data_IF_362390795445
#
_entry.id   IF_362390795445
#
_cell.length_a   1.000
_cell.length_b   1.000
_cell.length_c   1.000
_cell.angle_alpha   90.00
_cell.angle_beta   90.00
_cell.angle_gamma   90.00
#
_symmetry.space_group_name_H-M   'P 1'
#
loop_
_entity.id
_entity.type
_entity.pdbx_description
1 polymer ?
#
# COMPACT_ATOMS: atom_id res chain seq x y z
N UNK A 1 0.84 -29.71 3.96
CA UNK A 1 1.31 -29.67 5.05
C UNK A 1 2.71 -28.85 4.85
N UNK A 2 2.93 -28.22 5.26
CA UNK A 2 4.22 -27.01 5.69
C UNK A 2 5.17 -27.99 6.06
N UNK A 3 6.10 -28.22 5.82
CA UNK A 3 7.44 -28.90 6.20
C UNK A 3 8.22 -28.33 6.92
N UNK A 4 8.23 -28.38 8.49
CA UNK A 4 8.93 -27.77 9.29
C UNK A 4 10.52 -27.61 8.78
N UNK A 5 11.35 -26.54 9.37
CA UNK A 5 12.64 -26.53 8.78
C UNK A 5 14.02 -26.99 10.25
N UNK A 6 14.18 -28.04 9.77
CA UNK A 6 14.55 -28.94 10.84
C UNK A 6 15.98 -28.60 10.46
N UNK A 7 16.66 -28.05 9.22
CA UNK A 7 17.95 -28.11 9.60
C UNK A 7 18.40 -26.60 10.02
N UNK A 8 17.75 -25.66 10.46
CA UNK A 8 17.47 -24.42 11.02
C UNK A 8 18.15 -24.76 12.77
N UNK A 9 16.50 -25.78 13.17
CA UNK A 9 16.50 -25.65 14.15
C UNK A 9 17.76 -26.78 14.54
N UNK A 10 18.26 -27.69 14.05
CA UNK A 10 19.58 -28.32 14.33
C UNK A 10 20.61 -27.68 14.44
N UNK A 11 20.99 -26.47 13.29
CA UNK A 11 21.93 -25.83 13.35
C UNK A 11 21.69 -25.03 14.77
N UNK A 12 20.90 -24.30 15.07
CA UNK A 12 20.88 -23.84 16.37
C UNK A 12 20.97 -24.34 17.57
N UNK A 13 20.44 -26.25 17.41
CA UNK A 13 20.60 -26.79 18.96
C UNK A 13 22.33 -27.54 18.85
N UNK A 14 22.78 -27.49 17.80
CA UNK A 14 24.35 -27.85 17.95
C UNK A 14 25.05 -26.74 18.49
N UNK A 15 24.59 -25.27 18.53
CA UNK A 15 25.53 -24.46 18.61
C UNK A 15 25.77 -24.00 20.22
N UNK A 16 26.55 -23.88 20.95
CA UNK A 16 27.10 -24.15 22.60
C UNK A 16 25.82 -22.51 22.39
N UNK A 17 24.94 -22.18 24.01
CA UNK A 17 24.25 -21.16 24.70
C UNK A 17 26.40 -20.45 25.08
N UNK A 18 26.13 -18.84 24.66
CA UNK A 18 27.22 -18.29 25.47
C UNK A 18 26.24 -17.80 26.66
N UNK A 19 24.94 -17.70 26.80
CA UNK A 19 24.48 -17.34 27.80
C UNK A 19 24.27 -18.09 28.88
N UNK A 20 24.03 -19.46 28.59
CA UNK A 20 23.58 -20.50 29.79
C UNK A 20 24.53 -21.79 29.28
N UNK A 21 25.95 -21.78 30.16
CA UNK A 21 27.09 -22.77 29.81
C UNK A 21 26.43 -24.21 30.05
N UNK A 22 26.81 -25.36 28.61
CA UNK A 22 26.25 -26.29 28.70
C UNK A 22 24.77 -26.69 28.20
N UNK A 23 23.96 -25.61 27.96
CA UNK A 23 22.94 -26.02 27.04
C UNK A 23 23.13 -25.25 25.71
N UNK A 24 21.88 -25.92 24.68
CA UNK A 24 22.00 -25.22 23.23
C UNK A 24 21.11 -24.00 23.24
N UNK A 25 21.92 -23.15 22.40
CA UNK A 25 21.75 -21.89 21.82
C UNK A 25 19.57 -21.56 21.65
N UNK A 26 19.28 -21.16 22.43
CA UNK A 26 17.51 -20.59 22.77
C UNK A 26 17.62 -19.77 21.43
N UNK A 27 16.01 -19.62 20.87
CA UNK A 27 16.16 -18.61 19.63
C UNK A 27 15.78 -17.25 20.14
N UNK A 28 15.75 -16.77 21.59
CA UNK A 28 15.88 -15.59 21.96
C UNK A 28 16.96 -15.27 21.63
N UNK A 29 18.56 -16.19 22.12
CA UNK A 29 19.85 -15.90 22.22
C UNK A 29 20.23 -15.75 20.38
N UNK A 30 19.39 -16.74 19.41
CA UNK A 30 19.72 -16.48 18.14
C UNK A 30 19.49 -15.40 17.53
N UNK A 31 18.48 -14.31 17.77
CA UNK A 31 17.67 -13.58 17.14
C UNK A 31 18.75 -12.53 17.82
N UNK A 32 19.28 -12.22 19.00
CA UNK A 32 19.71 -11.42 19.39
C UNK A 32 21.41 -11.00 18.48
N UNK A 33 22.21 -12.40 18.39
CA UNK A 33 23.56 -12.27 17.91
C UNK A 33 22.99 -11.85 16.45
N UNK A 34 22.25 -12.11 15.69
CA UNK A 34 22.02 -11.79 14.67
C UNK A 34 21.85 -10.47 14.52
N UNK A 35 20.94 -9.72 14.99
CA UNK A 35 20.93 -8.53 15.26
C UNK A 35 22.16 -7.88 15.74
N UNK A 36 23.05 -8.31 16.95
CA UNK A 36 24.32 -7.89 16.89
C UNK A 36 25.26 -7.49 15.82
N UNK A 37 25.15 -8.91 15.04
CA UNK A 37 25.98 -9.35 14.04
C UNK A 37 25.86 -8.11 12.69
N UNK A 38 24.47 -8.02 12.78
CA UNK A 38 24.02 -6.73 11.35
C UNK A 38 24.49 -6.00 12.12
N UNK A 39 24.28 -5.13 13.36
CA UNK A 39 24.65 -4.18 13.40
C UNK A 39 25.79 -3.55 13.93
N UNK A 40 26.86 -4.34 13.77
CA UNK A 40 28.41 -4.25 13.50
C UNK A 40 28.27 -4.27 12.09
N UNK A 41 28.37 -4.66 11.46
CA UNK A 41 28.29 -5.05 9.82
C UNK A 41 27.95 -3.49 9.34
N UNK A 42 26.80 -3.28 9.61
CA UNK A 42 26.16 -1.72 9.24
C UNK A 42 25.46 -0.84 9.51
N UNK A 43 25.78 -0.54 10.68
CA UNK A 43 25.59 0.07 11.80
C UNK A 43 23.96 0.29 12.14
N UNK A 44 23.10 -0.02 11.72
CA UNK A 44 21.39 0.02 11.44
C UNK A 44 21.29 -1.06 12.49
N UNK A 45 20.23 -0.61 13.37
CA UNK A 45 19.65 -1.63 14.30
C UNK A 45 18.38 -2.27 13.49
N UNK A 46 18.59 -3.88 14.08
CA UNK A 46 17.77 -5.05 13.42
C UNK A 46 16.49 -5.56 14.33
N UNK A 47 15.20 -5.55 14.04
CA UNK A 47 14.74 -6.21 15.19
C UNK A 47 13.86 -7.52 15.00
N UNK A 48 15.34 -8.86 14.37
CA UNK A 48 14.53 -10.10 15.09
C UNK A 48 14.71 -10.42 16.04
N UNK A 49 13.26 -11.34 16.06
CA UNK A 49 12.82 -11.71 17.67
C UNK A 49 12.77 -13.06 17.24
N UNK A 50 12.47 -13.73 18.66
CA UNK A 50 12.24 -14.89 18.49
C UNK A 50 11.05 -15.96 18.15
N UNK A 51 10.14 -15.31 17.91
CA UNK A 51 8.87 -15.73 17.07
C UNK A 51 9.28 -15.62 15.73
N UNK A 52 10.01 -14.37 15.37
CA UNK A 52 10.42 -14.50 14.04
C UNK A 52 11.72 -15.80 13.57
N UNK A 53 12.20 -16.33 14.19
CA UNK A 53 13.06 -17.13 14.38
C UNK A 53 12.21 -18.71 14.05
N UNK A 54 11.09 -18.83 15.36
CA UNK A 54 10.24 -19.48 15.21
C UNK A 54 9.72 -20.01 14.11
N UNK A 55 8.88 -18.92 13.94
CA UNK A 55 8.29 -18.73 12.34
C UNK A 55 9.47 -19.43 11.15
N UNK A 56 10.67 -19.18 11.21
CA UNK A 56 11.58 -20.08 10.03
C UNK A 56 11.71 -21.29 10.06
N UNK A 57 12.11 -21.62 11.59
CA UNK A 57 12.12 -23.41 12.18
C UNK A 57 10.95 -24.05 11.59
N UNK A 58 9.79 -23.13 11.91
CA UNK A 58 8.17 -24.06 11.49
C UNK A 58 8.02 -23.98 9.75
N UNK A 59 8.86 -23.04 9.17
CA UNK A 59 9.07 -23.56 7.71
C UNK A 59 7.64 -22.52 7.31
N UNK A 60 7.12 -21.51 8.28
CA UNK A 60 6.21 -20.14 7.63
C UNK A 60 7.00 -19.49 6.18
N UNK A 61 8.41 -19.16 6.77
CA UNK A 61 9.23 -18.17 6.30
C UNK A 61 10.28 -19.21 5.52
N UNK A 62 10.54 -19.68 4.52
CA UNK A 62 11.15 -20.52 3.58
C UNK A 62 12.43 -20.04 3.38
N UNK A 63 12.04 -18.80 2.86
CA UNK A 63 13.23 -17.77 1.69
C UNK A 63 13.65 -16.25 2.73
N UNK A 64 14.17 -16.17 3.46
CA UNK A 64 14.32 -14.62 4.50
C UNK A 64 15.21 -13.53 3.73
N UNK A 65 14.97 -12.66 3.69
CA UNK A 65 15.87 -11.61 3.66
C UNK A 65 17.49 -11.68 3.24
N UNK A 66 17.45 -11.21 2.56
CA UNK A 66 19.21 -11.78 2.19
C UNK A 66 20.48 -10.85 3.30
N UNK A 67 19.95 -10.03 3.72
CA UNK A 67 20.97 -9.77 5.10
C UNK A 67 20.30 -10.90 6.31
N UNK A 68 19.36 -11.23 6.29
CA UNK A 68 19.03 -12.23 7.38
C UNK A 68 19.66 -13.66 7.26
N UNK A 69 19.85 -13.80 5.76
CA UNK A 69 20.46 -15.41 5.22
C UNK A 69 22.17 -15.06 5.89
N UNK A 70 22.74 -14.44 5.36
CA UNK A 70 23.80 -14.31 5.71
C UNK A 70 24.23 -13.66 6.97
N UNK A 71 23.63 -12.98 7.73
CA UNK A 71 24.00 -13.35 9.17
C UNK A 71 23.64 -14.30 9.78
N UNK A 72 22.29 -15.43 9.73
CA UNK A 72 22.51 -16.47 10.46
C UNK A 72 23.27 -17.42 10.06
N UNK A 73 24.12 -17.45 8.89
CA UNK A 73 24.87 -18.39 8.47
C UNK A 73 26.29 -18.28 9.23
N UNK A 74 26.53 -16.84 9.29
CA UNK A 74 27.44 -16.63 10.09
C UNK A 74 27.62 -16.65 11.56
N UNK A 75 26.29 -16.51 12.34
CA UNK A 75 25.90 -16.63 13.68
C UNK A 75 26.36 -18.10 13.69
N UNK A 76 25.94 -19.29 12.96
CA UNK A 76 25.64 -20.20 13.09
C UNK A 76 26.84 -21.43 12.30
N UNK A 77 27.98 -20.87 11.89
CA UNK A 77 28.98 -20.97 11.26
C UNK A 77 28.64 -21.89 10.01
N UNK A 78 28.08 -21.33 9.41
CA UNK A 78 27.59 -22.86 7.94
C UNK A 78 28.04 -22.19 6.94
N UNK A 79 28.23 -22.60 5.55
CA UNK A 79 28.69 -22.32 4.10
C UNK A 79 27.70 -21.82 3.54
N UNK A 80 26.35 -22.43 3.27
CA UNK A 80 25.37 -22.33 2.27
C UNK A 80 23.79 -22.11 3.01
N UNK A 81 23.25 -21.09 1.79
CA UNK A 81 21.70 -21.14 2.94
C UNK A 81 21.19 -22.71 2.77
N UNK A 82 21.39 -23.66 1.75
CA UNK A 82 20.91 -24.81 1.64
C UNK A 82 21.40 -25.35 3.18
N UNK A 83 22.51 -24.92 3.87
CA UNK A 83 22.66 -25.59 4.97
C UNK A 83 21.72 -25.48 5.91
N UNK A 84 21.33 -24.67 6.04
CA UNK A 84 20.14 -23.76 7.09
C UNK A 84 18.64 -24.25 6.24
N UNK A 85 18.73 -24.99 5.14
CA UNK A 85 17.14 -25.61 4.58
C UNK A 85 16.13 -24.36 4.26
N UNK A 86 17.21 -23.69 3.66
CA UNK A 86 16.69 -22.18 2.79
C UNK A 86 16.24 -22.89 1.93
N UNK A 87 15.27 -22.92 1.15
CA UNK A 87 15.28 -22.99 -0.44
C UNK A 87 13.91 -21.94 -1.60
N UNK A 88 14.97 -21.00 -2.11
CA UNK A 88 14.11 -20.54 -3.16
C UNK A 88 13.04 -21.15 -4.23
N UNK A 89 12.02 -21.26 -3.81
CA UNK A 89 10.62 -21.97 -4.63
C UNK A 89 10.65 -21.19 -5.77
N UNK A 90 11.21 -20.37 -5.91
CA UNK A 90 10.90 -19.61 -7.36
C UNK A 90 12.00 -19.80 -8.50
N UNK A 91 13.14 -20.77 -7.69
CA UNK A 91 14.04 -20.96 -8.92
C UNK A 91 13.98 -22.45 -8.89
N UNK A 92 13.20 -22.90 -8.71
CA UNK A 92 13.40 -24.61 -8.52
C UNK A 92 11.65 -25.10 -9.77
N UNK A 93 11.25 -23.82 -9.83
CA UNK A 93 10.17 -24.10 -11.34
C UNK A 93 11.43 -24.00 -12.43
N UNK A 94 12.67 -23.41 -12.58
CA UNK A 94 13.47 -23.64 -14.19
C UNK A 94 13.88 -25.11 -14.25
N UNK A 95 13.29 -25.42 -15.20
CA UNK A 95 13.68 -26.76 -15.80
C UNK A 95 14.73 -26.75 -16.63
N UNK A 96 15.35 -27.83 -16.70
CA UNK A 96 16.62 -27.64 -17.01
C UNK A 96 16.40 -27.44 -18.68
N UNK A 97 17.37 -26.56 -19.50
CA UNK A 97 17.22 -26.13 -21.03
C UNK A 97 18.14 -27.47 -21.53
N UNK A 98 17.28 -27.97 -22.40
CA UNK A 98 17.60 -29.10 -23.27
C UNK A 98 17.83 -28.30 -24.56
N UNK A 99 19.67 -28.21 -24.06
CA UNK A 99 20.20 -27.86 -25.50
C UNK A 99 19.90 -28.77 -26.80
N UNK A 100 19.36 -28.17 -27.54
CA UNK A 100 18.77 -28.52 -28.72
C UNK A 100 20.36 -28.28 -30.29
N UNK A 101 20.54 -28.77 -30.70
CA UNK A 101 21.86 -28.81 -31.55
C UNK A 101 21.33 -27.57 -32.43
N UNK A 102 22.09 -26.63 -33.60
CA UNK A 102 21.65 -26.13 -34.31
C UNK A 102 21.40 -26.79 -35.79
N UNK A 103 20.26 -26.71 -36.08
CA UNK A 103 20.05 -27.34 -37.60
C UNK A 103 20.96 -26.48 -38.86
N UNK A 104 21.30 -27.37 -39.70
CA UNK A 104 21.71 -26.61 -41.00
C UNK A 104 21.59 -25.18 -41.85
N UNK A 105 21.90 -24.26 -41.96
CA UNK A 105 21.68 -23.41 -43.11
C UNK A 105 21.68 -23.62 -44.05
N UNK A 106 20.41 -23.97 -45.08
CA UNK A 106 20.85 -24.01 -46.67
C UNK A 106 18.84 -23.86 -46.68
N UNK A 107 19.29 -23.28 -47.75
CA UNK A 107 18.28 -22.94 -48.86
C UNK A 107 16.84 -21.75 -48.57
N UNK A 108 16.95 -20.73 -48.60
CA UNK A 108 16.15 -19.82 -49.50
C UNK A 108 16.29 -18.68 -50.06
N UNK A 109 17.59 -18.40 -51.42
CA UNK A 109 17.46 -17.18 -52.15
C UNK A 109 16.66 -17.63 -53.38
N UNK A 110 16.01 -16.64 -53.56
CA UNK A 110 14.97 -16.22 -55.28
C UNK A 110 13.83 -16.40 -54.17
N UNK A 111 13.33 -14.88 -54.78
CA UNK A 111 11.91 -14.38 -55.33
C UNK A 111 11.40 -13.14 -55.11
N UNK A 112 12.06 -12.75 -56.22
CA UNK A 112 11.92 -11.44 -55.86
C UNK A 112 10.06 -10.60 -55.96
N UNK A 113 9.76 -9.57 -56.01
CA UNK A 113 8.51 -8.98 -55.71
C UNK A 113 8.04 -8.13 -56.91
N UNK A 114 6.74 -8.84 -56.98
CA UNK A 114 6.18 -8.32 -58.45
C UNK A 114 5.49 -6.61 -58.16
N UNK A 115 5.40 -6.03 -59.03
CA UNK A 115 5.44 -4.75 -59.25
C UNK A 115 3.75 -4.20 -58.99
N UNK A 116 3.70 -2.99 -58.37
CA UNK A 116 1.86 -2.71 -58.75
C UNK A 116 1.05 -2.49 -59.67
N UNK A 117 -0.42 -3.10 -59.82
CA UNK A 117 -1.00 -2.38 -60.86
C UNK A 117 -2.37 -3.36 -61.35
N UNK A 118 -3.23 -3.41 -60.39
CA UNK A 118 -4.53 -4.20 -60.90
C UNK A 118 -5.77 -3.81 -60.23
N UNK A 119 -6.85 -3.11 -61.05
CA UNK A 119 -7.81 -2.59 -60.03
C UNK A 119 -8.89 -4.08 -59.73
N UNK A 120 -9.67 -3.73 -58.58
CA UNK A 120 -10.25 -4.82 -58.00
C UNK A 120 -11.61 -4.42 -58.06
N UNK A 121 -12.41 -4.53 -59.02
CA UNK A 121 -13.90 -4.04 -58.61
C UNK A 121 -14.47 -5.52 -57.62
N UNK A 122 -15.93 -5.00 -56.88
CA UNK A 122 -16.12 -5.14 -55.88
C UNK A 122 -17.48 -6.48 -55.90
N UNK A 123 -17.24 -7.69 -55.00
CA UNK A 123 -17.62 -8.54 -55.57
C UNK A 123 -18.31 -8.51 -54.28
N UNK A 124 -19.35 -8.82 -53.74
CA UNK A 124 -20.10 -8.80 -52.65
C UNK A 124 -20.49 -10.40 -52.44
N UNK A 125 -20.38 -10.39 -50.46
CA UNK A 125 -20.49 -12.02 -50.54
C UNK A 125 -19.98 -12.19 -48.82
N UNK A 126 -21.21 -12.34 -47.98
CA UNK A 126 -20.74 -12.48 -46.49
C UNK A 126 -19.57 -12.25 -45.68
N UNK A 127 -19.27 -11.46 -44.54
CA UNK A 127 -18.36 -11.24 -44.30
C UNK A 127 -18.22 -12.37 -42.65
N UNK A 128 -18.69 -12.69 -42.22
CA UNK A 128 -18.87 -13.29 -41.36
C UNK A 128 -17.94 -15.05 -40.95
N UNK A 129 -18.38 -15.48 -41.96
CA UNK A 129 -17.87 -17.14 -42.07
C UNK A 129 -16.24 -17.10 -42.64
N UNK A 130 -15.79 -15.96 -43.10
CA UNK A 130 -14.06 -15.84 -43.09
C UNK A 130 -13.30 -15.62 -42.00
N UNK A 131 -14.08 -14.85 -41.13
CA UNK A 131 -13.25 -14.20 -40.00
C UNK A 131 -13.42 -15.37 -38.80
N UNK A 132 -14.70 -16.02 -38.91
CA UNK A 132 -14.70 -17.73 -37.74
C UNK A 132 -13.90 -18.31 -37.85
N UNK A 133 -13.52 -18.67 -39.24
CA UNK A 133 -12.55 -19.63 -40.08
C UNK A 133 -10.80 -19.08 -39.64
N UNK A 134 -10.67 -17.89 -39.99
CA UNK A 134 -9.48 -16.93 -39.76
C UNK A 134 -8.81 -17.48 -38.39
N UNK A 135 -10.42 -16.93 -37.55
CA UNK A 135 -10.01 -17.31 -36.02
C UNK A 135 -9.90 -18.73 -35.32
N UNK A 136 -10.17 -19.81 -36.04
CA UNK A 136 -10.20 -20.97 -36.01
C UNK A 136 -9.16 -21.34 -36.01
N UNK A 137 -8.68 -21.38 -37.55
CA UNK A 137 -6.94 -21.37 -38.30
C UNK A 137 -5.90 -20.75 -36.86
N UNK A 138 -5.96 -20.08 -37.02
CA UNK A 138 -5.37 -19.48 -35.53
C UNK A 138 -4.80 -19.34 -34.51
N UNK A 139 -6.44 -20.45 -34.04
CA UNK A 139 -7.03 -21.22 -32.31
C UNK A 139 -5.82 -22.62 -32.56
N UNK A 140 -6.02 -23.26 -34.05
CA UNK A 140 -5.68 -24.34 -34.62
C UNK A 140 -4.18 -24.70 -34.58
N UNK A 141 -3.79 -23.66 -34.66
CA UNK A 141 -1.85 -23.45 -34.68
C UNK A 141 -1.23 -23.63 -33.09
N UNK A 142 -2.48 -23.64 -32.21
CA UNK A 142 -2.07 -23.74 -30.17
C UNK A 142 -3.24 -24.62 -29.83
N UNK A 143 -2.90 -25.75 -30.78
CA UNK A 143 -3.88 -26.58 -30.70
C UNK A 143 -3.50 -28.06 -29.25
N UNK A 144 -4.76 -27.60 -27.90
CA UNK A 144 -4.87 -28.51 -27.04
C UNK A 144 -3.96 -28.22 -25.36
N UNK A 145 -3.45 -26.72 -25.73
CA UNK A 145 -3.07 -26.72 -23.96
C UNK A 145 -4.39 -25.67 -23.72
N UNK A 146 -5.11 -26.37 -22.63
CA UNK A 146 -5.95 -25.67 -21.53
C UNK A 146 -4.69 -25.15 -21.06
N UNK A 147 -4.38 -23.45 -21.47
CA UNK A 147 -3.36 -22.88 -20.99
C UNK A 147 -3.48 -22.46 -19.34
N UNK A 148 -2.69 -23.19 -19.05
CA UNK A 148 -2.05 -22.90 -17.33
C UNK A 148 -2.33 -21.74 -17.24
N UNK A 149 -2.34 -20.62 -16.26
CA UNK A 149 -2.14 -19.09 -16.09
C UNK A 149 -1.03 -18.83 -16.54
N UNK A 150 0.32 -19.87 -15.63
CA UNK A 150 1.65 -19.73 -16.44
C UNK A 150 1.68 -19.37 -18.05
N UNK A 151 0.97 -20.14 -18.56
CA UNK A 151 1.07 -20.62 -20.06
C UNK A 151 0.82 -18.44 -21.01
N UNK A 152 -0.28 -18.34 -20.36
CA UNK A 152 -1.06 -17.66 -20.64
C UNK A 152 -0.12 -15.94 -20.25
N UNK A 153 0.48 -16.18 -19.31
CA UNK A 153 1.78 -14.83 -18.81
C UNK A 153 2.91 -14.79 -19.94
N UNK A 154 3.19 -16.41 -19.55
CA UNK A 154 4.67 -16.54 -21.03
C UNK A 154 4.34 -15.75 -22.22
N UNK A 155 3.12 -15.57 -22.56
CA UNK A 155 2.42 -14.85 -24.01
C UNK A 155 2.81 -12.96 -23.86
N UNK A 156 2.63 -12.67 -22.63
CA UNK A 156 3.51 -11.23 -22.27
C UNK A 156 4.59 -11.20 -21.84
N UNK A 157 5.56 -12.15 -21.86
CA UNK A 157 7.18 -12.57 -21.21
C UNK A 157 7.47 -11.32 -22.56
N UNK A 158 7.64 -11.42 -23.65
CA UNK A 158 8.54 -10.55 -25.02
C UNK A 158 8.36 -9.02 -25.18
N UNK A 159 6.68 -8.85 -24.01
CA UNK A 159 6.87 -7.34 -24.07
C UNK A 159 7.87 -6.34 -23.88
N UNK A 160 8.62 -5.64 -24.58
CA UNK A 160 9.86 -4.58 -24.16
C UNK A 160 8.85 -3.69 -23.95
N UNK A 161 9.37 -3.00 -22.31
CA UNK A 161 9.40 -1.57 -22.22
C UNK A 161 9.29 -0.16 -23.37
N UNK A 162 8.82 0.41 -23.38
CA UNK A 162 9.11 1.42 -24.40
C UNK A 162 10.22 2.73 -23.55
N UNK A 163 11.10 3.16 -24.72
CA UNK A 163 11.61 4.35 -23.98
C UNK A 163 11.13 5.34 -23.29
N UNK A 164 11.23 5.96 -22.34
CA UNK A 164 10.74 7.07 -22.01
C UNK A 164 10.44 8.19 -23.36
N UNK A 165 9.73 9.55 -23.63
CA UNK A 165 10.24 10.63 -24.49
C UNK A 165 11.28 11.35 -23.73
N UNK A 166 12.27 11.69 -24.82
CA UNK A 166 13.38 12.78 -24.94
C UNK A 166 12.85 13.98 -24.77
N UNK A 167 11.60 14.48 -24.84
CA UNK A 167 10.78 15.85 -24.84
C UNK A 167 9.43 15.45 -24.23
N UNK A 168 9.10 16.79 -23.43
CA UNK A 168 8.19 16.53 -22.45
C UNK A 168 7.50 18.06 -22.65
N UNK A 169 5.89 17.81 -23.00
CA UNK A 169 5.35 18.67 -22.90
C UNK A 169 3.18 18.65 -22.48
N UNK A 170 2.92 19.81 -22.71
CA UNK A 170 1.46 19.28 -21.61
C UNK A 170 0.93 18.07 -21.77
N UNK A 171 0.76 17.55 -22.86
CA UNK A 171 0.50 16.28 -23.34
C UNK A 171 0.39 15.13 -21.76
N UNK A 172 1.88 15.01 -22.07
CA UNK A 172 2.81 14.24 -20.91
C UNK A 172 2.28 14.54 -19.46
N UNK A 173 2.21 16.01 -18.99
CA UNK A 173 1.44 16.04 -17.70
C UNK A 173 0.36 15.90 -17.85
N UNK A 174 -0.88 15.74 -18.43
CA UNK A 174 -2.03 15.69 -18.46
C UNK A 174 -2.48 14.00 -18.64
N UNK A 175 -1.39 13.14 -19.28
CA UNK A 175 -1.40 11.49 -18.57
C UNK A 175 -1.26 11.46 -17.88
N UNK A 176 0.15 12.26 -16.68
CA UNK A 176 0.26 12.13 -15.55
C UNK A 176 -0.66 12.26 -14.65
N UNK A 177 -1.62 13.70 -15.02
CA UNK A 177 -2.62 13.54 -13.59
C UNK A 177 -3.92 12.91 -13.75
N UNK A 178 -4.00 12.22 -15.09
CA UNK A 178 -5.18 11.39 -15.59
C UNK A 178 -4.44 9.78 -15.01
N UNK A 179 -3.42 9.62 -15.03
CA UNK A 179 -3.01 8.08 -14.04
C UNK A 179 -2.93 8.67 -12.44
N UNK A 180 -2.98 9.84 -11.96
CA UNK A 180 -2.64 9.77 -10.84
C UNK A 180 -4.21 10.12 -10.10
N UNK A 181 -5.20 10.39 -10.86
CA UNK A 181 -6.38 10.82 -10.48
C UNK A 181 -7.08 9.03 -10.68
N UNK A 182 -7.17 8.34 -11.51
CA UNK A 182 -7.27 7.02 -11.63
C UNK A 182 -6.64 6.00 -10.54
N UNK A 183 -5.59 6.17 -10.02
CA UNK A 183 -5.63 5.90 -8.33
C UNK A 183 -5.90 6.48 -7.68
N UNK A 184 -6.51 7.55 -7.48
CA UNK A 184 -6.77 8.09 -6.27
C UNK A 184 -8.53 7.37 -6.24
N UNK A 185 -9.25 7.91 -6.86
CA UNK A 185 -10.79 7.04 -7.56
C UNK A 185 -10.48 5.61 -7.19
N UNK A 186 -9.67 5.21 -7.55
CA UNK A 186 -9.56 3.32 -7.19
C UNK A 186 -9.32 3.08 -6.14
N UNK A 187 -8.75 4.07 -5.00
CA UNK A 187 -8.08 3.93 -3.73
C UNK A 187 -9.65 4.39 -2.99
N UNK A 188 -10.48 5.18 -3.14
CA UNK A 188 -11.49 5.45 -3.07
C UNK A 188 -12.37 4.56 -2.31
N UNK A 189 -12.76 3.78 -3.98
CA UNK A 189 -13.79 2.87 -3.79
C UNK A 189 -13.56 1.49 -3.65
N UNK A 190 -12.45 0.94 -3.74
CA UNK A 190 -11.78 -0.48 -3.97
C UNK A 190 -10.87 -0.93 -2.82
N UNK A 191 -10.39 0.55 -2.33
CA UNK A 191 -8.61 0.19 -1.33
C UNK A 191 -7.73 0.11 -2.43
N UNK A 192 -5.99 0.49 -1.75
CA UNK A 192 -5.23 0.54 -2.44
C UNK A 192 -4.62 -1.03 -2.69
N UNK A 193 -4.64 -1.86 -1.86
CA UNK A 193 -3.84 -3.17 -2.13
C UNK A 193 -3.96 -3.78 -3.35
N UNK A 194 -5.10 -4.28 -4.02
CA UNK A 194 -5.10 -4.60 -5.27
C UNK A 194 -4.49 -3.86 -6.57
N UNK A 195 -4.38 -3.00 -6.49
CA UNK A 195 -3.81 -2.12 -7.44
C UNK A 195 -2.21 -1.59 -7.28
N UNK A 196 -1.46 -1.97 -6.34
CA UNK A 196 -0.25 -1.51 -5.90
C UNK A 196 0.89 -1.58 -6.84
N UNK A 197 1.17 -3.12 -7.53
CA UNK A 197 2.05 -3.13 -8.33
C UNK A 197 1.95 -2.51 -9.86
N UNK A 198 0.90 -2.33 -10.03
CA UNK A 198 0.47 -1.82 -11.32
C UNK A 198 0.59 0.20 -11.48
N UNK A 199 0.32 0.76 -10.19
CA UNK A 199 0.81 2.03 -9.39
C UNK A 199 1.99 1.71 -9.60
N UNK A 200 2.56 1.13 -9.10
CA UNK A 200 4.57 1.35 -9.05
C UNK A 200 5.04 0.95 -10.46
N UNK A 201 4.48 0.22 -11.17
CA UNK A 201 5.29 0.35 -13.09
C UNK A 201 4.95 1.47 -13.60
N UNK A 202 3.67 2.28 -13.06
CA UNK A 202 3.53 3.50 -13.70
C UNK A 202 4.37 5.13 -13.51
N UNK A 203 4.33 4.79 -11.84
CA UNK A 203 5.15 5.54 -11.44
C UNK A 203 6.88 5.62 -11.96
N UNK A 204 7.38 4.32 -11.77
CA UNK A 204 8.16 4.35 -12.40
C UNK A 204 8.70 4.71 -14.03
N UNK A 205 7.63 4.30 -14.62
CA UNK A 205 7.43 4.62 -16.00
C UNK A 205 7.67 6.42 -15.99
N UNK A 206 6.55 7.08 -15.20
CA UNK A 206 6.19 8.41 -15.62
C UNK A 206 7.47 9.47 -15.15
N UNK A 207 8.30 8.69 -13.84
CA UNK A 207 9.44 9.30 -13.21
C UNK A 207 10.74 9.23 -14.11
N UNK A 208 10.84 8.48 -15.03
CA UNK A 208 12.05 8.94 -16.47
C UNK A 208 11.69 10.15 -16.78
N UNK A 209 10.18 10.61 -17.15
CA UNK A 209 9.93 11.76 -17.99
C UNK A 209 10.66 13.33 -17.48
N UNK A 210 10.88 13.16 -15.47
CA UNK A 210 12.04 14.04 -15.03
C UNK A 210 13.11 14.65 -15.58
N UNK A 211 14.07 13.79 -16.38
CA UNK A 211 15.08 13.40 -17.20
C UNK A 211 14.80 13.89 -18.43
N UNK A 212 13.77 14.91 -19.01
CA UNK A 212 12.93 14.68 -20.57
C UNK A 212 13.67 16.10 -20.46
N UNK A 213 13.88 16.69 -21.57
CA UNK A 213 14.18 18.02 -21.83
C UNK A 213 12.78 18.81 -21.86
N UNK A 214 12.56 19.84 -21.47
CA UNK A 214 11.23 20.62 -20.76
C UNK A 214 11.11 22.19 -20.60
N UNK A 215 10.75 22.98 -20.86
CA UNK A 215 10.66 24.15 -20.41
C UNK A 215 10.71 24.57 -19.23
N UNK A 216 11.09 25.80 -18.79
CA UNK A 216 11.18 26.07 -17.36
C UNK A 216 9.69 25.68 -16.58
N UNK A 217 8.60 26.09 -17.35
CA UNK A 217 7.25 26.34 -16.59
C UNK A 217 6.56 24.89 -16.87
N UNK A 218 6.72 24.20 -17.90
CA UNK A 218 6.77 22.71 -18.08
C UNK A 218 7.56 21.85 -17.09
N UNK A 219 8.55 21.89 -17.04
CA UNK A 219 9.26 21.47 -15.56
C UNK A 219 9.28 21.12 -13.98
N UNK A 220 8.30 22.56 -13.59
CA UNK A 220 7.34 22.55 -12.78
C UNK A 220 6.07 21.77 -12.51
N UNK A 221 5.15 22.15 -13.55
CA UNK A 221 3.96 20.77 -13.77
C UNK A 221 4.38 19.74 -14.26
N UNK A 222 5.40 19.32 -14.42
CA UNK A 222 6.16 17.92 -14.03
C UNK A 222 5.94 17.02 -13.39
N UNK A 223 6.85 17.91 -12.01
CA UNK A 223 7.35 17.29 -10.78
C UNK A 223 6.05 17.90 -10.24
N UNK A 224 4.86 18.29 -10.08
CA UNK A 224 3.93 18.42 -9.59
C UNK A 224 3.06 17.16 -9.93
N UNK A 225 2.94 16.83 -11.15
CA UNK A 225 2.04 15.89 -11.93
C UNK A 225 2.89 14.89 -11.47
N UNK A 226 3.83 14.09 -11.62
CA UNK A 226 4.73 13.35 -11.01
C UNK A 226 4.85 12.87 -9.41
N UNK A 227 5.00 14.07 -8.68
CA UNK A 227 4.90 13.95 -7.46
C UNK A 227 3.63 13.73 -6.89
N UNK A 228 2.38 14.03 -7.90
CA UNK A 228 1.19 13.88 -6.92
C UNK A 228 1.12 11.98 -7.58
N UNK A 229 0.69 11.71 -8.56
CA UNK A 229 1.22 9.79 -8.79
C UNK A 229 1.88 9.65 -8.35
N UNK A 230 3.58 9.80 -7.56
CA UNK A 230 4.10 9.35 -6.08
C UNK A 230 2.93 9.40 -5.10
N UNK A 231 2.74 10.25 -4.09
CA UNK A 231 1.46 10.57 -3.72
C UNK A 231 0.28 9.28 -3.68
N UNK A 232 0.10 9.26 -4.56
CA UNK A 232 -1.20 8.40 -4.85
C UNK A 232 -0.77 6.82 -4.88
N UNK A 233 -0.02 6.73 -5.72
CA UNK A 233 1.28 5.28 -5.32
C UNK A 233 1.15 5.16 -3.87
N UNK A 234 1.88 5.98 -3.09
CA UNK A 234 1.86 5.66 -1.84
C UNK A 234 1.14 5.35 -0.65
N UNK A 235 -0.28 5.73 -1.31
CA UNK A 235 -1.34 5.61 -1.00
C UNK A 235 -1.73 4.08 -0.96
N UNK A 236 -1.51 3.40 -1.82
CA UNK A 236 -1.43 2.31 -2.23
C UNK A 236 -0.84 1.41 -1.43
N UNK A 237 0.57 1.47 -1.43
CA UNK A 237 0.70 0.77 -0.23
C UNK A 237 0.45 0.86 1.18
N UNK A 238 0.59 1.96 1.18
CA UNK A 238 0.26 2.69 2.48
C UNK A 238 -1.46 1.76 3.02
N UNK A 239 -1.75 1.59 2.25
CA UNK A 239 -3.88 0.80 2.44
C UNK A 239 -3.54 -0.37 2.70
N UNK A 240 -2.49 -1.22 1.78
CA UNK A 240 -1.82 -2.23 1.78
C UNK A 240 -0.66 -2.71 2.92
N UNK A 241 -0.55 -1.86 4.15
CA UNK A 241 0.15 -1.88 5.46
C UNK A 241 2.12 -1.95 4.73
N UNK A 242 1.84 -1.95 3.25
CA UNK A 242 3.51 -1.57 2.68
C UNK A 242 4.38 -0.77 3.53
N UNK A 243 4.59 -0.17 4.46
CA UNK A 243 4.59 0.93 5.14
C UNK A 243 6.34 1.21 4.50
N UNK A 244 7.15 0.62 4.69
CA UNK A 244 8.93 1.24 4.05
C UNK A 244 8.56 1.20 2.57
N UNK A 245 7.86 0.93 1.41
CA UNK A 245 7.41 1.23 -0.20
C UNK A 245 6.82 2.36 0.45
N UNK A 246 5.73 2.60 1.23
CA UNK A 246 5.10 3.73 1.43
C UNK A 246 5.87 5.10 1.22
N UNK A 247 7.04 4.94 2.43
CA UNK A 247 7.56 5.97 3.10
C UNK A 247 8.36 6.25 1.68
N UNK A 248 9.19 5.57 0.94
CA UNK A 248 9.76 5.52 0.21
C UNK A 248 9.44 6.43 -0.99
N UNK A 249 8.39 5.94 -1.58
CA UNK A 249 7.15 6.96 -2.47
C UNK A 249 6.91 8.13 -2.27
N UNK A 250 5.92 8.44 -0.83
CA UNK A 250 6.04 9.83 -0.09
C UNK A 250 7.52 10.80 -0.13
N UNK A 251 8.56 10.22 -0.09
CA UNK A 251 9.56 10.73 0.14
C UNK A 251 10.08 11.17 -1.35
N UNK A 252 9.85 10.19 -1.79
CA UNK A 252 9.65 10.73 -3.57
C UNK A 252 9.36 11.80 -4.07
N UNK A 253 7.68 11.79 -4.05
CA UNK A 253 7.08 12.99 -3.88
C UNK A 253 7.53 14.33 -3.58
N UNK A 254 7.87 14.15 -2.11
CA UNK A 254 8.31 15.22 -1.25
C UNK A 254 9.28 15.88 -1.71
N UNK A 255 10.49 15.13 -2.20
CA UNK A 255 11.44 15.83 -3.36
C UNK A 255 10.96 16.51 -4.48
N UNK A 256 9.81 15.65 -5.05
CA UNK A 256 9.69 16.61 -6.47
C UNK A 256 8.97 17.49 -6.11
N UNK A 257 8.16 17.94 -4.85
CA UNK A 257 7.59 19.22 -4.79
C UNK A 257 8.55 20.32 -4.04
N UNK A 258 9.61 19.65 -3.69
CA UNK A 258 10.81 20.34 -2.96
C UNK A 258 11.63 21.10 -3.97
N UNK A 259 11.56 20.19 -5.41
CA UNK A 259 12.42 20.78 -6.36
C UNK A 259 11.68 21.96 -6.80
N UNK A 260 10.53 22.16 -7.25
CA UNK A 260 9.84 23.08 -7.67
C UNK A 260 9.45 23.96 -6.40
N UNK A 261 9.78 24.11 -5.61
CA UNK A 261 8.91 24.87 -4.22
C UNK A 261 7.27 24.71 -3.91
N UNK A 262 6.79 23.68 -4.62
CA UNK A 262 5.09 23.59 -4.22
C UNK A 262 4.64 23.41 -2.73
N UNK A 263 4.34 24.62 -2.19
CA UNK A 263 4.16 24.45 -0.66
C UNK A 263 2.56 23.42 -0.66
N UNK A 264 1.83 23.64 -1.45
CA UNK A 264 0.85 23.13 -1.22
C UNK A 264 1.00 21.43 -1.79
N UNK A 265 1.43 20.85 -2.43
CA UNK A 265 2.00 19.33 -2.87
C UNK A 265 2.87 19.15 -1.45
N UNK A 266 3.99 19.84 -0.83
CA UNK A 266 4.92 19.42 -0.10
C UNK A 266 3.91 19.14 1.36
N UNK A 267 2.86 20.10 1.80
CA UNK A 267 1.68 20.04 2.47
C UNK A 267 1.13 18.88 2.51
N UNK A 268 0.55 18.52 1.74
CA UNK A 268 -0.23 17.20 1.32
C UNK A 268 0.30 15.98 1.72
N UNK A 269 1.96 15.98 0.93
CA UNK A 269 2.54 14.46 1.20
C UNK A 269 3.25 14.56 2.64
N UNK A 270 3.83 15.53 3.12
CA UNK A 270 3.78 15.30 4.82
C UNK A 270 3.04 15.12 5.83
N UNK A 271 1.60 15.61 5.31
CA UNK A 271 -0.02 15.45 6.02
C UNK A 271 0.48 13.53 6.04
N UNK A 272 0.25 13.05 4.67
CA UNK A 272 0.44 11.58 4.83
C UNK A 272 1.16 10.97 5.57
N UNK A 273 2.68 11.42 5.01
CA UNK A 273 3.81 11.08 6.27
C UNK A 273 2.94 11.13 7.52
N UNK A 274 2.70 11.78 8.33
CA UNK A 274 2.24 12.27 9.70
C UNK A 274 1.53 11.09 10.09
N UNK A 275 0.20 11.15 9.25
CA UNK A 275 -0.96 9.86 9.11
C UNK A 275 -0.46 8.59 9.15
N UNK A 276 0.76 7.95 8.40
CA UNK A 276 1.45 6.85 8.28
C UNK A 276 1.97 6.46 9.49
N UNK A 277 2.84 7.21 9.53
CA UNK A 277 4.03 7.40 11.06
C UNK A 277 2.97 7.44 12.26
N UNK A 278 1.71 8.24 12.68
CA UNK A 278 0.80 7.94 13.63
C UNK A 278 0.28 6.35 13.76
N UNK A 279 -0.27 5.78 12.51
CA UNK A 279 -0.76 4.60 12.26
C UNK A 279 0.15 3.67 12.52
N UNK A 280 1.56 3.80 12.15
CA UNK A 280 2.58 2.73 12.60
C UNK A 280 2.76 2.69 14.12
N UNK A 281 2.22 3.65 15.04
CA UNK A 281 2.62 3.90 16.82
C UNK A 281 3.46 4.69 16.81
N UNK A 282 4.32 5.43 15.74
CA UNK A 282 5.24 6.19 15.96
C UNK A 282 4.72 7.97 15.66
N UNK A 283 3.85 8.34 16.85
CA UNK A 283 3.55 9.51 17.19
C UNK A 283 3.92 10.68 17.01
N UNK A 284 5.27 10.38 17.67
CA UNK A 284 6.40 11.49 18.03
C UNK A 284 6.63 12.21 16.40
N UNK A 285 6.93 11.16 15.44
CA UNK A 285 7.67 10.98 13.76
C UNK A 285 6.63 11.49 13.62
N UNK A 286 5.16 11.33 13.36
CA UNK A 286 4.09 11.76 12.92
C UNK A 286 3.51 13.63 13.20
N UNK A 287 3.85 13.41 14.73
CA UNK A 287 4.17 15.09 14.97
C UNK A 287 4.91 15.93 14.52
N UNK A 288 6.16 15.65 14.49
CA UNK A 288 7.09 16.01 14.21
C UNK A 288 6.73 16.53 11.90
N UNK A 289 6.09 15.09 11.58
CA UNK A 289 6.22 15.52 10.03
C UNK A 289 4.37 16.84 9.92
N UNK A 290 4.05 16.63 10.54
CA UNK A 290 2.41 17.19 10.81
C UNK A 290 2.97 19.06 11.32
N UNK A 291 4.03 19.09 12.10
CA UNK A 291 4.47 20.29 12.50
C UNK A 291 5.29 21.29 11.13
N UNK A 292 6.02 20.27 10.46
CA UNK A 292 7.14 20.97 9.63
C UNK A 292 6.37 21.17 8.07
N UNK A 293 5.01 20.06 8.15
CA UNK A 293 4.01 20.95 6.95
C UNK A 293 3.33 22.49 7.22
N UNK A 294 3.24 22.26 8.73
CA UNK A 294 2.35 24.05 8.90
C UNK A 294 3.67 25.04 9.13
N UNK A 295 5.20 24.62 8.65
CA UNK A 295 6.08 25.72 8.75
C UNK A 295 5.43 26.37 7.39
N UNK A 296 5.54 27.41 7.01
CA UNK A 296 4.80 28.16 6.06
C UNK A 296 3.23 28.08 5.82
N UNK A 297 2.42 27.86 7.06
CA UNK A 297 1.12 27.62 6.68
C UNK A 297 0.66 29.36 5.75
N UNK A 298 1.29 30.18 6.07
CA UNK A 298 1.14 31.13 5.65
C UNK A 298 0.63 31.33 4.11
N UNK A 299 1.26 30.26 3.20
CA UNK A 299 1.15 30.22 1.78
C UNK A 299 0.60 28.63 1.82
N UNK A 300 -0.84 28.39 2.48
CA UNK A 300 -1.39 27.46 2.49
C UNK A 300 -2.76 28.12 2.64
N UNK A 301 -3.58 27.30 1.52
CA UNK A 301 -4.54 27.42 1.79
C UNK A 301 -5.64 27.12 3.18
N UNK A 302 -6.70 27.91 3.69
CA UNK A 302 -7.66 27.18 4.72
C UNK A 302 -7.79 26.18 4.95
N UNK A 303 -8.47 24.88 3.68
CA UNK A 303 -8.47 23.97 3.79
C UNK A 303 -7.31 22.82 4.14
N UNK A 304 -6.36 23.28 3.37
CA UNK A 304 -4.76 22.64 3.83
C UNK A 304 -4.64 23.06 5.11
N UNK A 305 -4.34 23.96 6.18
CA UNK A 305 -4.59 23.83 7.10
C UNK A 305 -5.13 23.41 7.96
N UNK A 306 -6.61 23.15 7.92
CA UNK A 306 -7.49 22.21 8.61
C UNK A 306 -6.80 20.84 8.43
N UNK A 307 -6.39 20.12 7.31
CA UNK A 307 -6.01 18.88 7.25
C UNK A 307 -5.02 18.97 7.55
N UNK A 308 -3.96 19.71 8.46
CA UNK A 308 -2.90 19.68 8.60
C UNK A 308 -2.87 19.42 10.43
N UNK A 309 -4.02 20.99 11.22
CA UNK A 309 -4.37 20.63 12.29
C UNK A 309 -4.52 19.71 12.83
N UNK A 310 -5.66 18.43 12.07
CA UNK A 310 -6.51 16.87 11.94
C UNK A 310 -5.12 16.37 12.17
N UNK A 311 -4.20 16.49 11.19
CA UNK A 311 -3.09 15.29 11.37
C UNK A 311 -2.23 15.42 12.66
N UNK A 312 -2.05 16.87 13.26
CA UNK A 312 -1.22 17.27 14.42
C UNK A 312 -2.18 16.96 15.31
N UNK A 313 -3.39 16.88 15.34
CA UNK A 313 -4.42 16.30 16.88
C UNK A 313 -4.16 14.92 17.05
N UNK A 314 -3.99 14.25 15.52
CA UNK A 314 -4.56 12.77 15.66
C UNK A 314 -2.90 12.23 16.67
N UNK A 315 -1.88 12.92 16.24
CA UNK A 315 -0.20 12.80 16.29
C UNK A 315 0.03 13.03 18.39
N UNK A 316 -0.97 14.12 18.28
CA UNK A 316 -1.33 14.41 19.93
C UNK A 316 -1.89 13.65 20.83
N UNK A 317 -2.86 13.35 20.41
CA UNK A 317 -3.96 11.95 20.76
C UNK A 317 -3.64 10.64 21.40
N UNK A 318 -2.81 10.01 20.47
CA UNK A 318 -1.51 9.49 20.52
C UNK A 318 -0.38 9.47 21.64
N UNK A 319 0.28 10.62 21.75
CA UNK A 319 1.43 11.15 22.70
C UNK A 319 0.32 11.52 24.37
N UNK A 320 -0.78 11.13 23.96
CA UNK A 320 -1.70 11.60 25.50
C UNK A 320 -1.75 12.82 25.61
N UNK A 321 -1.49 13.71 25.22
CA UNK A 321 -1.77 15.32 25.62
C UNK A 321 -2.98 15.75 24.74
N UNK A 322 -3.48 16.06 26.06
CA UNK A 322 -5.16 15.74 26.22
C UNK A 322 -5.61 17.52 25.81
N UNK A 323 -4.63 18.33 26.37
CA UNK A 323 -5.33 19.68 25.91
C UNK A 323 -4.85 20.06 24.43
N UNK A 324 -3.41 19.57 24.47
CA UNK A 324 -2.97 20.01 22.94
C UNK A 324 -3.95 19.74 21.75
N UNK A 325 -4.19 17.88 21.95
CA UNK A 325 -5.24 17.69 20.97
C UNK A 325 -6.65 18.57 20.98
N UNK A 326 -6.88 19.08 22.26
CA UNK A 326 -8.41 20.16 22.03
C UNK A 326 -8.07 21.11 21.14
N UNK A 327 -6.63 21.90 21.51
CA UNK A 327 -6.32 22.98 20.66
C UNK A 327 -6.07 22.82 19.55
N UNK A 328 -5.68 21.62 19.33
CA UNK A 328 -5.10 21.38 17.64
C UNK A 328 -6.53 21.02 17.07
N UNK A 329 -7.57 20.40 17.21
CA UNK A 329 -8.74 20.40 16.71
C UNK A 329 -9.66 21.73 16.76
N UNK A 330 -9.25 22.49 17.66
CA UNK A 330 -10.01 24.06 17.72
C UNK A 330 -9.20 24.45 16.43
N UNK A 331 -8.00 24.96 16.20
CA UNK A 331 -7.52 25.41 15.16
C UNK A 331 -8.01 24.84 13.97
N UNK A 332 -8.08 23.69 13.74
CA UNK A 332 -8.52 22.36 12.32
C UNK A 332 -9.94 23.29 12.10
N UNK A 333 -11.29 23.18 13.36
CA UNK A 333 -12.23 23.56 13.24
C UNK A 333 -12.27 25.53 12.39
N UNK A 334 -11.40 25.83 12.91
CA UNK A 334 -11.61 27.50 12.65
C UNK A 334 -11.02 27.53 11.51
N UNK A 335 -10.17 26.83 11.33
CA UNK A 335 -8.95 26.96 9.24
C UNK A 335 -10.24 26.58 8.60
N UNK A 336 -11.14 25.07 8.90
CA UNK A 336 -12.05 24.87 8.83
C UNK A 336 -13.13 25.96 7.82
N UNK A 337 -13.56 26.66 8.79
CA UNK A 337 -14.79 27.32 8.73
C UNK A 337 -14.00 28.73 7.88
N UNK A 338 -13.11 28.83 7.36
CA UNK A 338 -12.45 29.80 6.86
C UNK A 338 -12.30 29.14 5.19
N UNK A 339 -12.31 28.16 4.91
CA UNK A 339 -12.57 27.38 3.73
C UNK A 339 -13.34 28.30 2.26
N UNK A 340 -12.09 28.40 1.25
CA UNK A 340 -12.59 28.32 -0.09
C UNK A 340 -12.28 27.71 -0.89
N UNK A 341 -13.31 26.33 -1.02
CA UNK A 341 -13.21 25.67 -1.87
C UNK A 341 -12.65 26.12 -3.51
N UNK A 342 -13.20 27.21 -3.77
CA UNK A 342 -12.67 27.59 -5.69
C UNK A 342 -11.27 27.97 -5.28
N UNK A 343 -10.44 28.41 -4.60
CA UNK A 343 -9.24 28.61 -3.89
C UNK A 343 -7.79 27.57 -3.77
N UNK A 344 -8.96 26.22 -3.26
CA UNK A 344 -7.98 25.25 -3.44
C UNK A 344 -7.00 24.82 -4.42
N UNK A 345 -6.12 23.86 -4.21
CA UNK A 345 -5.76 22.64 -4.91
C UNK A 345 -6.76 21.76 -5.79
N UNK A 346 -6.41 21.38 -7.26
CA UNK A 346 -7.29 20.51 -7.30
C UNK A 346 -7.57 18.84 -6.31
N UNK A 347 -6.29 18.63 -5.67
CA UNK A 347 -6.63 17.50 -5.01
C UNK A 347 -7.00 17.80 -3.93
N UNK A 348 -7.69 18.97 -3.18
CA UNK A 348 -8.15 18.98 -2.01
C UNK A 348 -9.44 18.89 -1.97
N UNK A 349 -10.59 18.49 -3.17
CA UNK A 349 -11.48 18.36 -3.49
C UNK A 349 -11.77 17.48 -2.91
N UNK A 350 -11.17 16.06 -2.00
CA UNK A 350 -11.58 15.30 -1.21
C UNK A 350 -11.76 15.85 0.42
N UNK A 351 -11.39 17.02 0.99
CA UNK A 351 -11.71 17.41 1.93
C UNK A 351 -12.57 18.03 2.54
N UNK A 352 -13.88 17.48 2.45
CA UNK A 352 -15.54 18.70 2.69
C UNK A 352 -15.56 17.98 4.21
N UNK A 353 -16.53 18.44 4.49
CA UNK A 353 -17.41 18.83 5.65
C UNK A 353 -17.53 17.17 6.49
N UNK A 354 -17.81 16.20 5.71
CA UNK A 354 -17.57 14.70 6.24
C UNK A 354 -16.18 14.35 6.18
N UNK A 355 -15.00 14.67 5.37
CA UNK A 355 -13.54 14.08 6.01
C UNK A 355 -13.38 15.28 7.14
N UNK A 356 -13.60 16.17 7.25
CA UNK A 356 -13.18 17.24 8.40
C UNK A 356 -13.47 16.56 9.69
N UNK A 357 -14.86 16.24 9.65
CA UNK A 357 -15.72 15.41 10.72
C UNK A 357 -15.21 14.47 10.83
N UNK A 358 -14.78 13.39 10.29
CA UNK A 358 -13.87 11.89 10.47
C UNK A 358 -12.56 11.97 10.74
N UNK A 359 -12.15 12.68 10.21
CA UNK A 359 -10.32 13.34 10.70
C UNK A 359 -10.74 13.55 12.48
N UNK A 360 -10.69 14.96 12.56
CA UNK A 360 -11.82 15.24 14.26
C UNK A 360 -12.20 14.55 14.71
N UNK A 361 -13.03 13.34 14.37
CA UNK A 361 -13.62 12.30 15.54
C UNK A 361 -12.66 11.22 15.24
N UNK A 362 -11.71 10.86 14.56
CA UNK A 362 -10.69 9.90 14.93
C UNK A 362 -9.78 10.37 15.69
N UNK A 363 -9.34 12.07 15.73
CA UNK A 363 -8.11 12.42 16.83
C UNK A 363 -8.87 12.40 18.09
N UNK A 364 -9.96 12.67 18.30
CA UNK A 364 -11.05 12.91 19.99
C UNK A 364 -11.39 11.46 20.04
N UNK A 365 -11.42 10.41 19.54
CA UNK A 365 -11.54 8.59 19.51
C UNK A 365 -10.35 8.19 20.57
N UNK A 366 -9.25 8.26 21.15
CA UNK A 366 -8.64 7.81 22.32
C UNK A 366 -9.09 8.47 23.18
N UNK A 367 -8.96 9.75 23.04
CA UNK A 367 -9.46 10.54 24.27
C UNK A 367 -10.75 10.01 25.29
N UNK A 368 -11.37 9.91 24.15
CA UNK A 368 -13.16 9.55 24.63
C UNK A 368 -12.81 8.18 25.59
N UNK A 369 -12.00 7.11 24.81
CA UNK A 369 -11.93 5.80 25.33
C UNK A 369 -11.13 6.22 26.76
N UNK A 370 -10.39 6.74 26.67
CA UNK A 370 -9.68 7.07 28.27
C UNK A 370 -10.73 8.04 29.55
N UNK A 371 -11.79 8.16 28.55
CA UNK A 371 -12.73 8.52 29.69
C UNK A 371 -12.86 10.16 29.68
N UNK A 372 -12.12 10.66 28.84
CA UNK A 372 -12.55 11.90 28.40
C UNK A 372 -13.92 12.10 27.89
N UNK A 373 -14.51 13.41 28.79
CA UNK A 373 -15.73 14.08 27.33
C UNK A 373 -15.35 14.74 26.26
N UNK A 374 -15.17 13.92 24.92
CA UNK A 374 -15.53 14.52 23.84
C UNK A 374 -16.49 15.09 22.96
N UNK A 375 -16.58 15.10 21.78
CA UNK A 375 -17.70 15.40 20.65
C UNK A 375 -16.67 14.12 19.41
N UNK A 376 -16.33 12.83 19.58
CA UNK A 376 -15.80 12.23 19.17
C UNK A 376 -16.76 11.49 18.00
N UNK A 377 -17.50 10.55 19.23
CA UNK A 377 -18.70 9.98 18.42
C UNK A 377 -19.70 11.15 17.51
N UNK A 378 -20.61 12.15 17.63
CA UNK A 378 -21.37 12.91 16.47
C UNK A 378 -20.63 13.97 15.85
N UNK A 379 -19.10 13.80 15.88
CA UNK A 379 -18.39 13.97 14.77
C UNK A 379 -18.29 12.74 13.70
N UNK A 380 -17.82 11.76 13.93
CA UNK A 380 -17.64 10.75 13.53
C UNK A 380 -19.09 9.95 12.74
N UNK A 381 -20.27 9.83 13.08
CA UNK A 381 -21.47 10.03 12.80
C UNK A 381 -22.05 11.07 11.65
N UNK A 382 -21.70 12.56 11.80
CA UNK A 382 -21.14 13.40 10.51
C UNK A 382 -20.41 12.40 9.71
N UNK A 383 -19.29 12.30 9.93
CA UNK A 383 -18.38 11.98 8.33
C UNK A 383 -19.78 10.76 7.94
N UNK A 384 -19.71 9.88 8.56
CA UNK A 384 -20.76 8.42 8.21
C UNK A 384 -21.66 8.78 7.49
N UNK A 385 -22.54 9.81 8.06
CA UNK A 385 -23.70 9.86 7.42
C UNK A 385 -23.86 11.56 5.95
N UNK A 386 -22.51 11.69 5.68
CA UNK A 386 -22.00 13.26 4.98
C UNK A 386 -21.31 12.54 3.55
N UNK A 387 -20.29 10.96 4.21
CA UNK A 387 -19.47 10.45 2.93
C UNK A 387 -20.49 10.29 1.28
N UNK A 388 -19.97 10.57 0.42
CA UNK A 388 -20.56 10.06 -1.02
C UNK A 388 -20.71 8.57 -1.11
N UNK A 389 -21.26 8.19 -2.18
CA UNK A 389 -20.86 6.47 -2.47
C UNK A 389 -19.36 6.53 -3.05
N UNK A 390 -18.66 7.78 -3.54
CA UNK A 390 -17.38 7.69 -4.10
C UNK A 390 -16.53 7.17 -3.09
N UNK A 391 -16.76 7.67 -1.45
CA UNK A 391 -15.90 7.81 -0.25
C UNK A 391 -15.85 6.57 0.56
N UNK A 392 -16.45 5.19 -0.53
CA UNK A 392 -16.94 3.73 0.16
C UNK A 392 -15.95 3.47 1.44
N UNK A 393 -14.43 3.71 1.45
CA UNK A 393 -13.64 3.66 2.50
C UNK A 393 -13.41 4.69 3.65
N UNK A 394 -13.40 6.01 3.53
CA UNK A 394 -13.93 6.47 4.50
C UNK A 394 -14.58 6.43 5.15
N UNK A 395 -16.03 6.03 4.56
CA UNK A 395 -17.42 6.14 5.25
C UNK A 395 -17.29 4.80 6.26
N UNK A 396 -16.55 3.22 5.70
CA UNK A 396 -16.25 2.56 6.39
C UNK A 396 -15.67 2.41 7.71
N UNK A 397 -14.32 3.48 7.42
CA UNK A 397 -13.29 3.41 8.38
C UNK A 397 -14.21 4.36 9.61
N UNK A 398 -14.17 5.39 9.15
CA UNK A 398 -15.17 6.53 10.31
C UNK A 398 -16.59 5.92 10.38
N UNK A 399 -17.61 4.47 10.33
CA UNK A 399 -18.20 3.89 10.98
C UNK A 399 -17.85 2.99 12.08
N UNK A 400 -16.62 2.26 11.48
CA UNK A 400 -15.90 1.13 12.14
C UNK A 400 -15.33 1.91 13.39
N UNK A 401 -14.88 3.09 13.10
CA UNK A 401 -14.21 3.68 14.31
C UNK A 401 -15.64 4.03 15.48
N UNK A 402 -16.66 4.41 14.65
CA UNK A 402 -18.04 4.93 15.63
C UNK A 402 -18.48 3.65 16.86
N UNK A 403 -18.39 2.33 15.85
CA UNK A 403 -18.95 1.27 16.34
C UNK A 403 -17.93 0.86 17.32
N UNK A 404 -16.74 0.77 17.60
CA UNK A 404 -15.68 0.88 18.05
C UNK A 404 -15.52 1.82 19.28
N UNK A 405 -16.01 2.84 18.96
CA UNK A 405 -16.19 4.17 20.19
C UNK A 405 -17.60 3.80 20.79
N UNK A 406 -18.63 3.53 20.73
CA UNK A 406 -19.98 3.18 21.38
C UNK A 406 -19.98 1.93 21.69
N UNK A 407 -18.82 0.73 21.47
CA UNK A 407 -18.92 -0.42 22.12
C UNK A 407 -17.82 -0.52 23.42
N UNK A 408 -17.06 0.34 23.18
CA UNK A 408 -16.00 1.13 24.47
C UNK A 408 -16.48 1.73 25.52
N UNK A 409 -17.72 2.63 25.08
CA UNK A 409 -18.16 3.34 26.24
C UNK A 409 -19.46 3.74 26.14
N UNK A 410 -20.44 2.89 24.69
CA UNK A 410 -21.76 3.66 24.89
C UNK A 410 -22.37 2.32 25.21
N UNK A 411 -23.76 2.30 24.27
CA UNK A 411 -24.56 0.83 24.28
C UNK A 411 -24.09 0.05 23.36
N UNK A 412 -23.67 -1.14 23.47
CA UNK A 412 -23.32 -2.14 23.12
C UNK A 412 -24.14 -2.79 21.89
N UNK A 413 -26.10 -2.72 21.96
CA UNK A 413 -26.85 -2.99 21.04
C UNK A 413 -26.24 -2.10 19.78
N UNK A 414 -26.60 -0.78 20.25
CA UNK A 414 -26.23 0.51 18.86
C UNK A 414 -25.45 0.19 18.46
N UNK A 415 -23.82 -0.38 19.06
CA UNK A 415 -22.17 -0.22 18.47
C UNK A 415 -22.70 -1.70 17.49
N UNK A 416 -23.31 -2.99 17.88
CA UNK A 416 -23.34 -3.98 16.86
C UNK A 416 -23.65 -3.59 15.69
N UNK A 417 -25.10 -2.42 15.95
CA UNK A 417 -25.90 -2.23 14.54
C UNK A 417 -25.19 -1.61 13.85
N UNK A 418 -24.20 -0.50 14.21
CA UNK A 418 -23.50 0.51 13.49
C UNK A 418 -22.20 -0.44 12.79
N UNK A 419 -21.44 -1.49 13.33
CA UNK A 419 -20.62 -2.29 13.13
C UNK A 419 -21.10 -3.43 12.24
N UNK A 420 -22.32 -3.93 12.42
CA UNK A 420 -22.84 -4.77 10.67
C UNK A 420 -22.91 -4.19 9.60
N UNK A 421 -22.91 -2.66 9.90
CA UNK A 421 -23.31 -1.92 8.60
C UNK A 421 -21.92 -1.88 8.19
N UNK A 422 -20.76 -0.69 9.16
CA UNK A 422 -19.37 -1.24 8.83
C UNK A 422 -18.98 -2.58 8.15
N UNK A 423 -19.16 -3.40 8.83
CA UNK A 423 -18.89 -4.74 7.76
C UNK A 423 -19.23 -5.09 6.44
N UNK A 424 -20.50 -4.54 6.33
CA UNK A 424 -21.09 -4.82 4.87
C UNK A 424 -20.23 -3.48 4.20
N UNK A 425 -20.15 -2.58 4.37
CA UNK A 425 -19.24 -1.71 3.35
C UNK A 425 -18.14 -2.10 3.63
N UNK A 426 -17.65 -2.93 4.19
CA UNK A 426 -15.79 -3.06 3.91
C UNK A 426 -15.04 -4.06 3.25
N UNK A 427 -16.76 -5.21 3.43
CA UNK A 427 -17.01 -6.44 2.59
C UNK A 427 -16.60 -6.25 0.97
N UNK A 428 -16.26 -5.53 0.04
CA UNK A 428 -15.80 -4.63 -0.91
C UNK A 428 -14.57 -3.85 -0.84
N UNK A 429 -13.92 -4.26 0.07
CA UNK A 429 -12.75 -3.50 0.15
C UNK A 429 -11.20 -4.02 0.44
N UNK A 430 -10.62 -3.96 -1.02
CA UNK A 430 -8.99 -4.65 -0.85
C UNK A 430 -8.24 -3.51 0.29
N UNK A 431 -8.51 -3.24 1.40
CA UNK A 431 -8.01 -2.52 2.44
C UNK A 431 -7.77 -2.75 3.76
N UNK A 432 -6.02 -3.45 3.85
CA UNK A 432 -5.64 -3.73 5.41
C UNK A 432 -6.02 -2.92 6.51
N UNK A 433 -5.54 -1.58 6.17
CA UNK A 433 -5.96 -0.97 7.28
C UNK A 433 -7.78 -0.70 7.78
N UNK A 434 -8.40 -0.66 7.00
CA UNK A 434 -9.81 -1.40 7.04
C UNK A 434 -10.05 -2.59 7.58
N UNK A 435 -9.65 -3.83 7.54
CA UNK A 435 -9.52 -4.97 8.11
C UNK A 435 -8.59 -4.42 9.86
N UNK A 436 -8.16 -3.94 9.41
CA UNK A 436 -7.27 -3.46 10.92
C UNK A 436 -8.26 -2.79 12.43
N UNK A 437 -9.05 -1.75 11.96
CA UNK A 437 -10.25 -1.10 12.11
C UNK A 437 -11.13 -1.87 12.65
N UNK A 438 -11.20 -2.92 11.61
CA UNK A 438 -12.37 -3.83 11.99
C UNK A 438 -12.14 -5.20 12.93
N UNK A 439 -10.51 -5.26 12.96
CA UNK A 439 -9.81 -5.64 14.55
C UNK A 439 -9.89 -5.57 15.53
N UNK A 440 -9.90 -4.25 15.46
CA UNK A 440 -9.92 -3.39 16.41
C UNK A 440 -11.58 -3.45 17.02
N UNK A 441 -12.52 -3.26 16.37
CA UNK A 441 -13.60 -3.75 16.78
C UNK A 441 -14.13 -4.63 17.10
N UNK A 442 -13.43 -6.22 16.71
CA UNK A 442 -13.42 -7.31 17.51
C UNK A 442 -13.02 -7.44 18.83
N UNK A 443 -11.71 -6.73 19.03
CA UNK A 443 -11.91 -6.28 20.48
C UNK A 443 -11.97 -5.78 21.41
N UNK A 444 -13.00 -4.84 21.10
CA UNK A 444 -13.77 -3.91 22.09
C UNK A 444 -14.99 -4.81 22.04
N UNK A 445 -15.59 -5.42 21.02
CA UNK A 445 -16.75 -6.46 20.77
C UNK A 445 -16.58 -7.41 22.23
N UNK A 446 -15.50 -7.67 22.58
CA UNK A 446 -15.18 -8.91 23.48
C UNK A 446 -15.72 -9.42 25.49
N UNK A 447 -15.83 -7.45 25.44
CA UNK A 447 -16.33 -7.28 26.62
C UNK A 447 -17.95 -7.60 26.64
N UNK A 448 -18.51 -7.37 25.60
CA UNK A 448 -20.25 -7.60 25.38
C UNK A 448 -20.39 -8.66 24.65
N UNK A 449 -19.13 -9.90 24.51
CA UNK A 449 -20.27 -11.33 23.67
C UNK A 449 -20.81 -11.87 24.39
N UNK A 450 -21.34 -12.01 25.15
CA UNK A 450 -22.81 -12.41 25.91
C UNK A 450 -24.05 -11.93 25.10
N UNK A 451 -23.75 -10.38 24.54
CA UNK A 451 -24.86 -10.01 23.98
C UNK A 451 -25.55 -10.47 22.61
N UNK A 452 -26.74 -10.73 22.64
CA UNK A 452 -26.77 -11.20 21.04
C UNK A 452 -26.20 -10.78 19.78
N UNK A 453 -26.63 -9.46 19.96
CA UNK A 453 -26.18 -8.35 18.72
C UNK A 453 -25.11 -8.32 18.63
N UNK A 454 -24.52 -8.57 19.40
CA UNK A 454 -22.25 -8.36 19.55
C UNK A 454 -21.83 -9.71 19.14
N UNK A 455 -22.88 -10.88 19.41
CA UNK A 455 -22.36 -12.14 19.02
C UNK A 455 -21.91 -12.38 17.77
N UNK A 456 -23.32 -11.97 16.97
CA UNK A 456 -24.01 -11.97 15.43
C UNK A 456 -22.50 -11.06 14.65
N UNK A 457 -22.70 -9.97 15.38
CA UNK A 457 -21.36 -8.72 14.83
C UNK A 457 -19.80 -9.38 15.14
N UNK A 458 -19.98 -10.13 16.09
CA UNK A 458 -18.46 -11.32 16.37
C UNK A 458 -18.19 -11.77 15.15
N UNK A 459 -19.20 -12.56 15.17
CA UNK A 459 -19.47 -13.38 14.43
C UNK A 459 -18.93 -13.02 12.61
N UNK A 460 -19.63 -12.51 12.11
CA UNK A 460 -19.00 -11.01 10.64
C UNK A 460 -18.02 -10.70 10.80
N UNK A 461 -17.34 -10.40 11.69
CA UNK A 461 -15.84 -9.55 11.87
C UNK A 461 -14.87 -10.79 11.51
N UNK A 462 -15.56 -12.07 12.41
CA UNK A 462 -14.37 -12.84 12.16
C UNK A 462 -14.25 -13.21 10.63
N UNK A 463 -15.76 -13.74 9.99
CA UNK A 463 -15.39 -14.24 8.90
C UNK A 463 -14.75 -13.25 7.97
N UNK A 464 -15.09 -11.94 7.90
CA UNK A 464 -14.48 -10.88 7.43
C UNK A 464 -12.95 -10.63 7.22
N UNK A 465 -12.37 -11.06 8.62
CA UNK A 465 -11.10 -10.84 8.65
C UNK A 465 -10.64 -12.10 8.06
N UNK A 466 -11.20 -13.02 8.19
CA UNK A 466 -10.37 -14.52 7.00
C UNK A 466 -10.59 -14.62 5.68
N UNK A 467 -11.26 -14.04 5.17
CA UNK A 467 -10.97 -13.55 3.35
C UNK A 467 -9.99 -12.36 2.94
#
# INVERSE_FOLDING_TARGET
VREPNEHLRLARERTPSAEVPGTAMSRQELADRVNAYLFERTGRLHELDDNYVGKLERGIIRWPQATYREALRAVLGVASDRDLGFVNTRRLQAAPVVHLAPAPRQLLADAHPPHPGAALEPVGGEPDVKRQEFLRAAFVGVGGLLASPSTLLDLLAPLRPSDAPKRVGRSEIEQVRGAADLLVSWGHSHGGAGVREAANAQLRWFGQLLGAQATPEVRVELHEAVGLLGHATAHMAFDACAYDDARQIFKFALACSEEVGSWHLRAKVLSSLARQEIWRGEADLGLTYAELALVRADRLTATEQAMLHTARARALAKLGRYQDTLRAVGQADEAYAHTEPAGDPPWMGYYDAAQHAGDTGHALFDLTVQGHRTEAAPRLRTAVDGHTAGYVRSRAMSQTKLASLTMAVGDPDDAARIGLAAVADAGGLHSRRAAMDLAELRTYSGRHAGVPEVAELRHRLTTALAS
#
